data_IF_405902027506
#
_entry.id   IF_405902027506
#
_cell.length_a   1.000
_cell.length_b   1.000
_cell.length_c   1.000
_cell.angle_alpha   90.00
_cell.angle_beta   90.00
_cell.angle_gamma   90.00
#
_symmetry.space_group_name_H-M   'P 1'
#
loop_
_entity.id
_entity.type
_entity.pdbx_description
1 polymer ?
#
# COMPACT_ATOMS: atom_id res chain seq x y z
N UNK A 1 -22.40 -27.53 6.86
CA UNK A 1 -22.38 -26.13 7.45
C UNK A 1 -21.28 -25.06 8.15
N UNK A 2 -21.38 -26.28 9.61
CA UNK A 2 -20.33 -25.10 10.61
C UNK A 2 -18.74 -25.38 10.03
N UNK A 3 -18.74 -26.85 9.46
CA UNK A 3 -17.57 -27.07 8.78
C UNK A 3 -16.99 -25.87 7.77
N UNK A 4 -18.05 -26.14 6.52
CA UNK A 4 -17.27 -25.08 5.57
C UNK A 4 -17.39 -23.77 6.40
N UNK A 5 -17.97 -23.08 6.77
CA UNK A 5 -17.97 -21.80 7.97
C UNK A 5 -16.32 -21.54 8.34
N UNK A 6 -16.41 -22.68 9.04
CA UNK A 6 -14.46 -22.69 9.82
C UNK A 6 -13.48 -22.84 8.97
N UNK A 7 -13.73 -23.57 7.51
CA UNK A 7 -12.90 -23.78 6.24
C UNK A 7 -12.61 -22.29 5.81
N UNK A 8 -13.64 -21.96 5.76
CA UNK A 8 -13.68 -20.21 5.02
C UNK A 8 -12.86 -19.30 5.63
N UNK A 9 -13.00 -19.09 6.90
CA UNK A 9 -12.51 -18.47 8.32
C UNK A 9 -10.75 -18.85 8.14
N UNK A 10 -10.62 -20.11 8.31
CA UNK A 10 -9.31 -20.49 8.33
C UNK A 10 -8.50 -20.05 6.66
N UNK A 11 -9.08 -20.11 5.85
CA UNK A 11 -8.49 -19.35 4.38
C UNK A 11 -8.61 -18.37 4.61
N UNK A 12 -9.32 -17.19 4.91
CA UNK A 12 -9.52 -15.73 4.98
C UNK A 12 -8.01 -15.80 5.50
N UNK A 13 -7.95 -16.08 7.00
CA UNK A 13 -6.71 -16.20 7.87
C UNK A 13 -5.63 -16.44 7.01
N UNK A 14 -5.26 -17.48 6.54
CA UNK A 14 -4.24 -17.73 5.49
C UNK A 14 -3.78 -17.15 4.10
N UNK A 15 -4.75 -16.27 3.68
CA UNK A 15 -4.83 -14.80 3.15
C UNK A 15 -3.97 -13.65 3.44
N UNK A 16 -3.68 -13.71 4.62
CA UNK A 16 -3.15 -12.32 5.07
C UNK A 16 -1.67 -12.12 4.69
N UNK A 17 -0.58 -12.97 4.89
CA UNK A 17 0.43 -12.80 4.14
C UNK A 17 0.45 -11.99 2.54
N UNK A 18 -0.93 -13.02 2.01
CA UNK A 18 -0.70 -12.56 0.49
C UNK A 18 -1.43 -10.74 0.11
N UNK A 19 -1.92 -10.58 1.24
CA UNK A 19 -2.53 -9.17 1.00
C UNK A 19 -1.32 -8.01 2.04
N UNK A 20 -0.85 -8.89 2.72
CA UNK A 20 0.73 -8.26 3.14
C UNK A 20 1.87 -8.03 2.05
N UNK A 21 2.03 -8.71 1.04
CA UNK A 21 2.44 -8.83 0.15
C UNK A 21 2.23 -7.80 -1.00
N UNK A 22 0.92 -7.74 -1.18
CA UNK A 22 0.39 -6.71 -2.18
C UNK A 22 0.39 -5.36 -1.75
N UNK A 23 -0.27 -5.18 -0.53
CA UNK A 23 0.23 -3.80 0.24
C UNK A 23 1.61 -3.40 0.21
N UNK A 24 2.94 -4.48 0.50
CA UNK A 24 4.25 -3.78 0.15
C UNK A 24 4.35 -3.35 -0.71
N UNK A 25 3.76 -4.30 -2.14
CA UNK A 25 4.56 -3.49 -3.40
C UNK A 25 3.59 -2.04 -3.83
N UNK A 26 2.41 -1.84 -3.36
CA UNK A 26 1.43 -0.83 -3.51
C UNK A 26 2.45 0.39 -2.67
N UNK A 27 2.70 0.24 -1.77
CA UNK A 27 3.51 1.11 -1.07
C UNK A 27 5.11 1.29 -1.76
N UNK A 28 5.53 0.56 -2.67
CA UNK A 28 6.82 1.09 -3.19
C UNK A 28 6.37 1.61 -4.49
N UNK A 29 5.12 1.30 -4.83
CA UNK A 29 5.03 2.03 -6.37
C UNK A 29 3.96 3.67 -5.76
N UNK A 30 4.51 4.04 -4.34
CA UNK A 30 3.72 5.32 -3.77
C UNK A 30 2.46 5.31 -3.67
N UNK A 31 1.26 4.42 -3.77
CA UNK A 31 0.13 4.28 -3.87
C UNK A 31 -0.55 4.39 -5.06
N UNK A 32 0.07 4.56 -6.38
CA UNK A 32 0.36 4.68 -8.07
C UNK A 32 -0.92 3.51 -8.18
N UNK A 33 -1.86 3.77 -8.38
CA UNK A 33 -2.76 2.47 -8.74
C UNK A 33 -2.64 1.46 -10.17
N UNK A 34 -1.89 2.41 -10.99
CA UNK A 34 -1.94 1.83 -12.26
C UNK A 34 -0.83 1.52 -12.39
N UNK A 35 0.28 1.85 -11.54
CA UNK A 35 1.82 1.36 -11.50
C UNK A 35 1.81 0.36 -10.28
N UNK A 36 1.02 -0.20 -9.73
CA UNK A 36 0.71 -0.75 -8.50
C UNK A 36 -0.25 -2.29 -9.15
N UNK A 37 -0.45 -2.03 -9.95
CA UNK A 37 -1.26 -3.09 -10.21
C UNK A 37 -0.76 -3.43 -11.21
N UNK A 38 0.28 -3.11 -12.37
CA UNK A 38 0.60 -3.54 -13.43
C UNK A 38 1.78 -5.03 -12.62
N UNK A 39 2.54 -3.84 -11.58
CA UNK A 39 3.20 -4.73 -10.69
C UNK A 39 3.12 -6.13 -10.06
N UNK A 40 1.64 -5.89 -9.52
CA UNK A 40 1.18 -7.45 -8.72
C UNK A 40 0.90 -8.02 -9.52
N UNK A 41 0.03 -7.51 -11.00
CA UNK A 41 0.12 -8.86 -11.97
C UNK A 41 0.95 -9.34 -12.27
N UNK A 42 2.28 -9.03 -12.95
CA UNK A 42 2.95 -9.36 -13.10
C UNK A 42 4.23 -10.64 -11.79
N UNK A 43 3.50 -9.87 -10.52
CA UNK A 43 3.54 -10.96 -9.12
C UNK A 43 3.36 -12.52 -9.25
N UNK A 44 4.76 -13.00 -8.81
CA UNK A 44 4.34 -14.39 -8.82
C UNK A 44 3.30 -15.05 -7.64
N UNK A 45 3.00 -14.13 -6.77
CA UNK A 45 1.98 -14.18 -6.02
C UNK A 45 0.33 -13.93 -7.24
N UNK A 46 0.44 -13.28 -7.98
CA UNK A 46 -0.74 -13.48 -8.71
C UNK A 46 -0.90 -14.64 -9.59
N UNK A 47 -0.22 -14.98 -10.31
CA UNK A 47 0.43 -16.14 -11.26
C UNK A 47 -0.26 -17.28 -10.09
N UNK A 48 -0.08 -17.47 -9.19
CA UNK A 48 0.25 -18.73 -8.21
C UNK A 48 -1.61 -19.10 -7.80
N UNK A 49 -1.90 -17.57 -7.59
CA UNK A 49 -2.97 -17.24 -7.61
C UNK A 49 -4.47 -17.44 -8.58
N UNK A 50 -3.79 -16.99 -10.03
CA UNK A 50 -4.23 -17.72 -10.89
C UNK A 50 -4.60 -19.02 -11.25
N UNK A 51 -3.48 -20.18 -11.28
CA UNK A 51 -3.47 -21.26 -11.03
C UNK A 51 -4.17 -22.15 -10.23
N UNK A 52 -4.22 -21.34 -9.04
CA UNK A 52 -5.11 -21.93 -8.36
C UNK A 52 -6.59 -22.04 -8.66
N UNK A 53 -6.70 -20.55 -8.99
CA UNK A 53 -8.14 -20.38 -9.44
C UNK A 53 -8.62 -21.70 -10.62
N UNK A 54 -8.01 -21.61 -11.31
CA UNK A 54 -8.02 -22.63 -12.92
C UNK A 54 -8.17 -24.05 -12.27
N UNK A 55 -7.55 -24.95 -11.22
CA UNK A 55 -7.32 -25.89 -10.18
C UNK A 55 -9.04 -25.51 -9.69
N UNK A 56 -8.64 -24.85 -9.06
CA UNK A 56 -10.73 -24.73 -8.49
C UNK A 56 -11.66 -25.14 -9.08
N UNK A 57 -11.54 -24.01 -10.07
CA UNK A 57 -12.99 -24.07 -11.24
C UNK A 57 -13.66 -25.58 -11.48
N UNK A 58 -12.87 -26.64 -11.95
CA UNK A 58 -13.48 -27.95 -12.39
C UNK A 58 -13.58 -28.52 -11.04
N UNK A 59 -12.90 -28.67 -9.94
CA UNK A 59 -12.92 -29.67 -8.17
C UNK A 59 -14.17 -28.99 -8.13
N UNK A 60 -14.74 -27.51 -8.10
CA UNK A 60 -15.84 -27.14 -7.46
C UNK A 60 -16.63 -27.68 -8.36
N UNK A 61 -17.15 -27.85 -9.61
CA UNK A 61 -17.98 -28.70 -10.54
C UNK A 61 -17.86 -30.22 -10.67
N UNK A 62 -16.54 -30.37 -9.55
CA UNK A 62 -16.83 -32.23 -9.99
C UNK A 62 -17.05 -32.48 -8.79
N UNK A 63 -16.47 -32.29 -7.51
CA UNK A 63 -16.23 -32.58 -6.30
C UNK A 63 -17.22 -31.97 -5.29
N UNK A 64 -17.88 -31.00 -5.77
CA UNK A 64 -18.83 -30.12 -4.59
C UNK A 64 -18.21 -29.64 -2.98
N UNK A 65 -18.44 -30.83 -2.21
CA UNK A 65 -18.36 -30.53 -1.13
C UNK A 65 -16.66 -30.66 -0.25
N UNK A 66 -16.01 -30.98 -1.41
CA UNK A 66 -14.62 -31.11 -0.96
C UNK A 66 -13.77 -30.05 -1.59
N UNK A 67 -14.79 -28.87 -2.00
CA UNK A 67 -14.18 -27.36 -2.66
C UNK A 67 -13.12 -26.79 -1.78
N UNK A 68 -13.68 -26.81 -0.14
CA UNK A 68 -13.47 -25.95 0.82
C UNK A 68 -11.58 -26.52 1.15
N UNK A 69 -11.32 -28.09 1.57
CA UNK A 69 -10.12 -28.32 1.37
C UNK A 69 -9.21 -28.18 0.50
N UNK A 70 -9.81 -27.68 -0.40
CA UNK A 70 -8.79 -27.74 -1.73
C UNK A 70 -8.68 -26.20 -1.10
N UNK A 71 -9.41 -24.97 -1.64
CA UNK A 71 -9.48 -23.67 -1.14
C UNK A 71 -8.17 -24.24 -0.02
N UNK A 72 -8.44 -24.54 0.64
CA UNK A 72 -7.40 -24.56 2.45
C UNK A 72 -6.10 -24.55 1.79
N UNK A 73 -5.85 -25.27 0.88
CA UNK A 73 -4.34 -25.79 0.48
C UNK A 73 -4.41 -24.86 -0.75
N UNK A 74 -4.52 -24.32 -1.60
CA UNK A 74 -4.81 -23.00 -2.73
C UNK A 74 -4.29 -21.92 -0.80
N UNK A 75 -4.86 -21.20 -0.15
CA UNK A 75 -4.57 -20.25 0.41
C UNK A 75 -3.34 -20.48 1.01
N UNK A 76 -2.97 -21.86 1.33
CA UNK A 76 -1.58 -22.04 2.11
C UNK A 76 -0.47 -21.75 1.07
N UNK A 77 -0.74 -22.45 0.09
CA UNK A 77 0.18 -22.47 -1.60
C UNK A 77 0.76 -20.70 -1.82
N UNK A 78 -1.05 -19.58 -1.93
CA UNK A 78 -0.45 -18.62 -1.76
C UNK A 78 0.00 -18.15 -0.76
N UNK A 79 -0.40 -18.19 0.42
CA UNK A 79 0.66 -17.73 1.44
C UNK A 79 2.09 -17.92 1.43
N UNK A 80 2.77 -19.16 1.69
CA UNK A 80 4.04 -19.85 1.37
C UNK A 80 4.56 -18.62 0.36
N UNK A 81 3.91 -18.93 -0.57
CA UNK A 81 4.67 -17.86 -1.60
C UNK A 81 4.79 -16.50 -1.73
N UNK A 82 3.92 -15.95 -1.08
CA UNK A 82 4.40 -14.66 -0.44
C UNK A 82 5.10 -14.19 0.76
N UNK A 83 5.48 -15.29 1.42
CA UNK A 83 6.31 -15.31 2.37
C UNK A 83 7.10 -15.32 1.88
N UNK A 84 7.60 -16.04 0.91
CA UNK A 84 8.82 -16.88 0.30
C UNK A 84 9.71 -15.37 -0.79
N UNK A 85 8.74 -14.80 -0.87
CA UNK A 85 9.35 -13.61 -1.68
C UNK A 85 9.93 -12.28 -0.86
N UNK A 86 11.50 -12.64 -0.63
CA UNK A 86 12.06 -11.19 -0.29
C UNK A 86 11.82 -10.13 -0.78
N UNK A 87 11.46 -8.67 0.00
CA UNK A 87 11.28 -8.20 -0.30
C UNK A 87 12.77 -7.02 -0.24
N UNK A 88 12.92 -6.15 -1.23
CA UNK A 88 14.12 -5.63 -0.97
C UNK A 88 13.61 -3.98 -0.41
N UNK A 89 12.50 -3.97 0.22
CA UNK A 89 12.44 -2.77 0.93
C UNK A 89 11.13 -3.13 2.04
N UNK A 90 11.91 -3.24 3.08
CA UNK A 90 10.45 -3.36 4.62
C UNK A 90 9.14 -2.98 4.78
N UNK A 91 8.33 -3.25 4.93
CA UNK A 91 7.00 -2.94 4.99
C UNK A 91 6.81 -1.92 6.13
N UNK A 92 6.42 -0.09 5.84
CA UNK A 92 6.42 0.40 6.51
C UNK A 92 4.75 0.68 6.93
N UNK A 93 4.43 0.30 8.25
CA UNK A 93 2.97 0.76 8.46
C UNK A 93 3.19 2.49 8.77
N UNK A 94 2.50 3.00 7.81
CA UNK A 94 2.33 4.30 8.15
C UNK A 94 0.79 4.48 8.00
N UNK A 95 0.17 5.66 8.83
CA UNK A 95 -1.39 5.72 8.97
C UNK A 95 -2.19 5.26 7.86
N UNK A 96 -1.19 5.55 6.45
CA UNK A 96 -2.14 5.38 5.12
C UNK A 96 -1.94 3.50 4.93
N UNK A 97 -0.74 3.55 5.08
CA UNK A 97 -0.81 1.72 5.17
C UNK A 97 -1.85 1.15 6.27
N UNK A 98 -2.10 1.58 7.01
CA UNK A 98 -2.73 0.22 8.25
C UNK A 98 -4.42 1.13 8.04
N UNK A 99 -4.85 2.25 6.76
CA UNK A 99 -5.88 2.42 6.81
C UNK A 99 -6.42 1.05 5.85
N UNK A 100 -5.12 1.56 5.02
CA UNK A 100 -6.06 0.30 2.99
C UNK A 100 -5.37 -0.93 4.07
N UNK A 101 -4.44 -1.56 4.95
CA UNK A 101 -4.71 -2.92 5.23
C UNK A 101 -6.39 -3.58 5.96
N UNK A 102 -6.48 -2.28 6.92
CA UNK A 102 -7.67 -2.48 7.78
C UNK A 102 -8.96 -2.55 6.42
N UNK A 103 -9.10 -1.91 5.59
CA UNK A 103 -10.01 -1.75 5.39
C UNK A 103 -9.92 -3.30 3.77
N UNK A 104 -9.16 -3.18 2.88
CA UNK A 104 -8.83 -4.87 2.68
C UNK A 104 -8.94 -6.03 3.47
N UNK A 105 -8.89 -5.83 4.82
CA UNK A 105 -8.54 -7.15 5.31
C UNK A 105 -10.29 -7.47 5.03
N UNK A 106 -10.94 -6.20 6.08
CA UNK A 106 -12.73 -6.43 6.19
C UNK A 106 -13.17 -6.80 4.94
N UNK A 107 -12.86 -6.25 3.34
CA UNK A 107 -13.43 -6.38 2.02
C UNK A 107 -13.31 -8.02 1.89
N UNK A 108 -12.03 -8.36 2.25
CA UNK A 108 -11.29 -9.96 1.99
C UNK A 108 -12.36 -10.89 2.69
N UNK A 109 -12.60 -10.33 4.13
CA UNK A 109 -12.99 -11.30 5.24
C UNK A 109 -14.56 -11.65 4.69
N UNK A 110 -15.12 -10.09 4.31
CA UNK A 110 -16.50 -10.34 3.71
C UNK A 110 -16.76 -11.27 2.44
N UNK A 111 -15.65 -11.35 1.86
CA UNK A 111 -15.37 -11.34 0.47
C UNK A 111 -15.45 -13.48 0.39
N UNK A 112 -14.73 -13.83 1.81
CA UNK A 112 -14.47 -14.92 2.22
C UNK A 112 -15.96 -15.34 2.53
N UNK A 113 -17.01 -14.87 2.99
CA UNK A 113 -18.51 -15.18 3.06
C UNK A 113 -19.17 -15.49 2.19
N UNK A 114 -19.29 -14.13 1.35
CA UNK A 114 -20.15 -14.48 0.21
C UNK A 114 -19.76 -15.32 -1.01
N UNK A 115 -18.46 -15.05 -1.59
CA UNK A 115 -17.83 -15.26 -2.99
C UNK A 115 -17.88 -17.08 -2.95
N UNK A 116 -17.92 -17.37 -4.12
CA UNK A 116 -17.55 -18.52 -4.66
C UNK A 116 -16.34 -19.28 -4.36
N UNK A 117 -15.88 -20.58 -3.91
CA UNK A 117 -14.49 -20.64 -3.75
C UNK A 117 -13.27 -20.66 -4.52
N UNK A 118 -13.78 -20.54 -5.75
CA UNK A 118 -12.81 -20.48 -7.03
C UNK A 118 -12.29 -19.45 -6.74
N UNK A 119 -12.80 -18.03 -6.52
CA UNK A 119 -12.42 -16.81 -6.54
C UNK A 119 -11.40 -16.78 -5.36
N UNK A 120 -11.77 -16.87 -4.35
CA UNK A 120 -11.29 -16.57 -3.14
C UNK A 120 -9.20 -16.85 -3.13
N UNK A 121 -8.90 -17.22 -3.68
CA UNK A 121 -7.48 -17.24 -4.33
C UNK A 121 -6.92 -16.37 -4.27
N UNK A 122 -7.35 -15.53 -5.34
CA UNK A 122 -7.17 -14.17 -5.68
C UNK A 122 -7.57 -12.66 -5.15
N UNK A 123 -8.76 -13.26 -3.94
CA UNK A 123 -9.35 -11.88 -3.54
C UNK A 123 -8.49 -11.13 -2.86
N UNK A 124 -7.70 -11.45 -1.82
CA UNK A 124 -6.76 -10.66 -1.24
C UNK A 124 -5.81 -10.21 -2.49
N UNK A 125 -5.55 -10.23 -3.47
CA UNK A 125 -4.56 -9.12 -4.33
C UNK A 125 -5.56 -8.29 -5.48
N UNK A 126 -6.60 -8.69 -5.60
CA UNK A 126 -7.62 -7.86 -5.96
C UNK A 126 -8.84 -6.85 -5.40
N UNK A 127 -8.91 -6.79 -4.30
CA UNK A 127 -9.50 -6.18 -3.27
C UNK A 127 -8.77 -5.34 -3.06
N UNK A 128 -7.47 -5.16 -3.19
CA UNK A 128 -6.36 -4.11 -2.41
C UNK A 128 -6.41 -2.78 -3.52
N UNK A 129 -6.64 -3.22 -4.99
CA UNK A 129 -6.97 -2.15 -6.18
C UNK A 129 -8.33 -1.32 -5.61
N UNK A 130 -9.61 -1.61 -5.88
CA UNK A 130 -10.79 -0.82 -5.23
C UNK A 130 -10.60 -0.49 -3.96
N UNK A 131 -10.38 -0.86 -2.54
CA UNK A 131 -10.24 -0.50 -1.26
C UNK A 131 -9.14 1.00 -1.88
N UNK A 132 -8.14 0.93 -1.99
CA UNK A 132 -7.01 2.05 -2.90
C UNK A 132 -7.74 3.09 -3.58
N UNK A 133 -8.89 3.01 -4.11
CA UNK A 133 -9.93 4.19 -5.17
C UNK A 133 -10.43 4.49 -4.04
N UNK A 134 -11.08 3.78 -3.62
CA UNK A 134 -12.25 4.12 -2.34
C UNK A 134 -11.70 5.05 -1.07
N UNK A 135 -10.67 4.73 -0.91
CA UNK A 135 -9.78 5.70 0.07
C UNK A 135 -9.05 6.63 -0.56
N UNK A 136 -9.29 7.13 -1.69
CA UNK A 136 -8.29 8.15 -2.66
C UNK A 136 -9.01 9.13 -1.92
N UNK A 137 -10.30 9.75 -2.26
CA UNK A 137 -10.73 10.83 -1.79
C UNK A 137 -10.48 11.08 -0.25
N UNK A 138 -10.41 10.19 0.33
CA UNK A 138 -10.43 10.78 1.68
C UNK A 138 -8.95 10.88 2.08
N UNK A 139 -8.23 10.63 1.36
CA UNK A 139 -7.02 10.70 1.67
C UNK A 139 -6.32 12.14 1.10
N UNK A 140 -6.91 12.23 0.10
CA UNK A 140 -6.53 13.52 -0.67
C UNK A 140 -7.35 14.91 0.41
N UNK A 141 -8.65 14.65 0.63
CA UNK A 141 -9.32 15.20 2.09
C UNK A 141 -8.32 15.82 3.29
N UNK A 142 -7.65 14.59 3.53
CA UNK A 142 -6.42 14.60 4.45
C UNK A 142 -5.25 15.51 4.18
N UNK A 143 -5.38 15.28 3.08
CA UNK A 143 -3.74 16.29 2.24
C UNK A 143 -4.26 17.19 2.22
N UNK A 144 -4.97 17.48 1.84
CA UNK A 144 -5.57 19.33 1.27
C UNK A 144 -5.72 20.25 2.64
N UNK A 145 -5.81 19.51 3.68
CA UNK A 145 -6.47 19.91 5.04
C UNK A 145 -5.06 20.14 5.78
N UNK A 146 -3.96 19.70 5.46
CA UNK A 146 -2.57 19.83 5.88
C UNK A 146 -2.22 21.07 5.19
N UNK A 147 -1.82 20.48 3.82
CA UNK A 147 -1.53 21.70 3.19
C UNK A 147 -1.84 22.97 3.56
N UNK A 148 -3.42 22.83 3.63
CA UNK A 148 -3.91 24.56 3.82
C UNK A 148 -3.14 24.76 5.29
N UNK A 149 -3.42 24.26 6.26
CA UNK A 149 -2.43 24.78 7.78
C UNK A 149 -1.39 25.12 7.24
N UNK A 150 -0.66 24.19 6.02
CA UNK A 150 0.84 24.68 6.21
C UNK A 150 0.90 25.92 5.44
N UNK A 151 0.07 26.46 4.95
CA UNK A 151 -0.12 27.37 3.91
C UNK A 151 -0.42 28.86 4.80
N UNK A 152 -1.41 28.22 5.50
CA UNK A 152 -1.84 29.20 6.71
C UNK A 152 -0.65 29.95 7.52
N UNK A 153 0.38 28.76 7.77
CA UNK A 153 1.17 29.32 9.14
C UNK A 153 2.60 30.09 8.48
N UNK A 154 2.67 29.69 7.19
CA UNK A 154 3.69 29.89 5.63
C UNK A 154 3.07 31.53 6.16
N UNK A 155 1.90 31.27 5.59
CA UNK A 155 1.61 33.38 5.37
C UNK A 155 1.58 33.89 6.43
N UNK A 156 1.27 33.41 7.73
CA UNK A 156 1.14 34.20 9.18
C UNK A 156 3.02 34.64 9.31
N UNK A 157 3.49 34.05 8.88
CA UNK A 157 4.94 33.92 9.36
C UNK A 157 5.95 35.01 8.41
N UNK A 158 6.16 35.99 9.34
CA UNK A 158 7.08 37.23 8.45
C UNK A 158 8.49 36.58 8.71
N UNK A 159 8.42 35.11 7.63
CA UNK A 159 9.97 34.65 6.85
C UNK A 159 10.38 35.17 5.92
N UNK A 160 11.47 35.85 5.55
CA UNK A 160 12.26 35.75 4.02
C UNK A 160 12.13 34.81 3.38
N UNK A 161 11.74 34.50 2.82
CA UNK A 161 11.01 32.69 1.74
C UNK A 161 12.38 32.74 0.74
N UNK A 162 13.09 31.87 0.61
CA UNK A 162 14.26 32.12 -0.56
C UNK A 162 14.24 30.93 -1.34
N UNK A 163 14.01 30.39 -2.50
CA UNK A 163 13.84 29.68 -3.26
C UNK A 163 14.75 29.18 -4.25
N UNK A 164 15.71 27.97 -4.14
CA UNK A 164 16.84 27.75 -5.06
C UNK A 164 16.63 26.23 -5.98
N UNK A 165 16.21 27.15 -7.64
CA UNK A 165 15.79 26.42 -8.68
C UNK A 165 17.43 25.91 -9.41
N UNK A 166 16.94 24.58 -10.67
CA UNK A 166 17.94 24.35 -11.18
C UNK A 166 18.23 23.33 -11.35
N UNK A 167 19.06 22.44 -12.16
CA UNK A 167 18.97 21.26 -12.66
C UNK A 167 20.09 20.76 -11.51
N UNK A 168 21.07 20.73 -11.16
CA UNK A 168 22.03 20.78 -10.76
C UNK A 168 22.39 21.79 -8.93
N UNK A 169 23.33 20.91 -8.11
CA UNK A 169 23.61 21.87 -7.27
C UNK A 169 22.75 22.46 -6.46
N UNK A 170 21.27 22.55 -6.23
CA UNK A 170 20.45 22.73 -5.41
C UNK A 170 20.90 22.85 -3.80
N UNK A 171 21.38 21.36 -3.25
CA UNK A 171 21.72 21.21 -1.94
C UNK A 171 22.76 21.55 -1.93
N UNK A 172 23.53 22.09 -2.28
CA UNK A 172 25.13 22.73 -2.71
C UNK A 172 24.68 24.25 -2.25
N UNK A 173 23.76 24.57 -3.48
CA UNK A 173 23.67 26.02 -2.78
C UNK A 173 23.02 26.69 -1.65
N UNK A 174 21.55 25.66 -1.62
CA UNK A 174 21.19 25.76 -0.35
C UNK A 174 21.72 25.62 0.99
N UNK A 175 22.68 24.73 1.14
CA UNK A 175 23.26 24.58 2.16
C UNK A 175 24.57 25.90 2.51
N UNK A 176 24.97 26.33 1.40
CA UNK A 176 26.58 27.24 1.29
C UNK A 176 25.60 28.90 2.32
N UNK A 177 24.39 28.71 0.98
CA UNK A 177 23.31 30.04 1.67
C UNK A 177 22.67 29.83 3.09
N UNK A 178 22.43 28.98 3.60
CA UNK A 178 22.22 28.72 4.93
C UNK A 178 23.32 29.27 6.30
N UNK A 179 24.40 28.34 5.64
CA UNK A 179 25.57 29.13 6.42
C UNK A 179 25.88 30.32 6.70
N UNK A 180 26.06 31.19 5.22
CA UNK A 180 26.22 32.49 4.83
C UNK A 180 25.23 32.72 5.66
N UNK A 181 24.00 33.01 5.12
CA UNK A 181 22.48 33.84 6.43
C UNK A 181 22.52 33.82 8.00
N UNK A 182 22.87 32.41 8.52
CA UNK A 182 23.12 31.89 9.22
C UNK A 182 24.07 33.12 10.43
N UNK A 183 25.09 33.40 9.83
CA UNK A 183 26.03 34.30 10.81
C UNK A 183 25.52 35.65 10.82
N UNK A 184 24.71 36.35 10.24
CA UNK A 184 23.39 37.72 10.60
C UNK A 184 22.08 37.29 10.83
N UNK A 185 21.67 36.30 10.18
CA UNK A 185 20.16 35.91 10.66
C UNK A 185 19.89 34.59 11.14
N UNK A 186 18.52 34.41 11.80
CA UNK A 186 18.36 32.65 12.01
C UNK A 186 17.93 31.97 10.99
N UNK A 187 18.68 31.72 10.10
CA UNK A 187 18.43 30.68 9.06
C UNK A 187 17.98 29.61 8.91
N UNK A 188 17.15 28.88 8.42
CA UNK A 188 16.94 27.61 8.49
C UNK A 188 16.60 27.20 7.24
N UNK A 189 16.91 25.86 6.76
CA UNK A 189 16.42 24.86 5.41
C UNK A 189 16.09 23.97 5.73
N UNK A 190 15.25 23.23 4.31
CA UNK A 190 15.23 22.25 4.70
C UNK A 190 15.94 20.94 4.92
N UNK A 191 16.18 19.70 5.75
CA UNK A 191 17.15 18.65 5.93
C UNK A 191 17.45 17.65 4.87
N UNK A 192 18.84 17.29 4.88
CA UNK A 192 18.77 16.44 3.16
C UNK A 192 19.05 17.10 1.85
N UNK A 193 18.73 16.16 1.09
CA UNK A 193 18.07 16.50 -0.34
C UNK A 193 16.67 17.19 -0.23
N UNK A 194 15.98 17.21 0.86
CA UNK A 194 14.36 17.62 0.54
C UNK A 194 14.52 18.88 -0.57
N UNK A 195 14.52 18.35 -1.82
CA UNK A 195 14.70 19.86 -2.81
C UNK A 195 13.12 20.79 -3.22
N UNK A 196 12.25 19.86 -2.26
CA UNK A 196 11.09 20.64 -2.81
C UNK A 196 9.72 20.34 -1.53
N UNK A 197 9.71 21.55 -0.83
CA UNK A 197 8.30 21.34 0.55
C UNK A 197 7.11 20.35 -0.05
N UNK A 198 6.63 20.62 -1.20
CA UNK A 198 5.41 19.92 -1.42
C UNK A 198 5.07 18.48 -1.37
N UNK A 199 7.02 18.18 -1.98
CA UNK A 199 7.29 16.62 -2.54
C UNK A 199 7.99 15.88 -0.59
N UNK A 200 8.29 17.04 -0.31
CA UNK A 200 9.39 16.12 0.85
C UNK A 200 9.03 16.91 2.11
N UNK A 201 7.99 17.56 2.61
CA UNK A 201 7.59 17.62 3.64
C UNK A 201 6.88 16.63 4.25
N UNK A 202 7.87 16.32 6.05
CA UNK A 202 7.65 14.81 6.18
C UNK A 202 5.96 14.51 5.94
N UNK A 203 5.68 13.75 5.32
CA UNK A 203 4.26 13.44 5.78
C UNK A 203 3.74 13.36 7.03
N UNK A 204 2.07 13.77 7.61
CA UNK A 204 2.40 13.98 8.54
C UNK A 204 1.77 12.40 9.06
N UNK A 205 2.60 11.55 8.31
CA UNK A 205 2.46 9.57 8.72
C UNK A 205 4.12 9.28 8.53
N UNK A 206 5.10 9.51 8.62
CA UNK A 206 6.55 9.53 8.98
C UNK A 206 6.58 9.72 10.83
#
# INVERSE_FOLDING_TARGET
MFWHFAARVAAAALSLPALLFALRFFQQTGYNVARGYIRIALSRCFVCGAICVALLVPVEILLGDYSDAVLAGCSFASAAVALSVRAKVPLKFTRRATRLFVASTVACTVGFLFLPSYLLPLLPILVILPCALLLLPFERSINAKYIRQAEQKLSRAAYIKIAVTGSFGKTSVKNILTEMLSSKYKACCTPGSFNCLLYTSPSPRD
#
